data_IF_561953470269
#
_entry.id   IF_561953470269
#
_cell.length_a   1.000
_cell.length_b   1.000
_cell.length_c   1.000
_cell.angle_alpha   90.00
_cell.angle_beta   90.00
_cell.angle_gamma   90.00
#
_symmetry.space_group_name_H-M   'P 1'
#
loop_
_entity.id
_entity.type
_entity.pdbx_description
1 polymer ?
#
# COMPACT_ATOMS: atom_id res chain seq x y z
N UNK A 1 -15.66 6.92 11.66
CA UNK A 1 -15.56 7.41 10.27
C UNK A 1 -14.54 6.98 9.80
N UNK A 2 -13.85 6.36 9.07
CA UNK A 2 -12.24 6.82 8.49
C UNK A 2 -11.46 7.75 8.49
N UNK A 3 -10.89 8.59 8.85
CA UNK A 3 -10.07 9.97 8.58
C UNK A 3 -9.38 10.05 6.84
N UNK A 4 -10.27 11.13 6.36
CA UNK A 4 -9.94 10.80 5.03
C UNK A 4 -8.97 11.45 4.25
N UNK A 5 -7.78 10.94 3.60
CA UNK A 5 -6.20 10.83 3.38
C UNK A 5 -5.86 12.00 1.93
N UNK A 6 -5.65 12.81 2.41
CA UNK A 6 -5.14 14.35 2.36
C UNK A 6 -4.13 13.89 0.81
N UNK A 7 -4.26 14.05 -0.41
CA UNK A 7 -2.85 14.05 -0.91
C UNK A 7 -1.98 15.04 -1.65
N UNK A 8 -2.20 16.25 -0.68
CA UNK A 8 -1.91 17.34 -0.18
C UNK A 8 -1.24 18.25 -1.84
N UNK A 9 -0.49 19.01 -2.36
CA UNK A 9 -0.17 19.93 -3.07
C UNK A 9 0.73 18.92 -4.39
N UNK A 10 0.87 18.72 -5.81
CA UNK A 10 1.25 18.20 -6.51
C UNK A 10 2.91 17.43 -5.95
N UNK A 11 3.90 18.44 -5.37
CA UNK A 11 5.18 17.58 -4.90
C UNK A 11 5.06 16.70 -4.07
N UNK A 12 3.63 16.68 -3.40
CA UNK A 12 4.03 15.42 -2.38
C UNK A 12 3.43 14.28 -2.72
N UNK A 13 4.19 13.28 -2.14
CA UNK A 13 3.82 11.64 -2.38
C UNK A 13 3.64 11.27 -0.80
N UNK A 14 2.51 10.72 -1.27
CA UNK A 14 1.69 10.10 0.15
C UNK A 14 1.50 8.96 -0.16
N UNK A 15 2.49 8.20 1.12
CA UNK A 15 2.29 6.25 0.76
C UNK A 15 1.45 5.84 1.98
N UNK A 16 1.00 4.77 1.15
CA UNK A 16 0.43 4.16 2.18
C UNK A 16 1.84 3.14 2.77
N UNK A 17 1.88 2.68 4.35
CA UNK A 17 2.70 1.90 5.07
C UNK A 17 1.19 0.65 5.56
N UNK A 18 1.72 -0.12 4.81
CA UNK A 18 1.29 -1.52 5.61
C UNK A 18 2.36 -2.45 6.19
N UNK A 19 1.97 -3.18 7.66
CA UNK A 19 2.70 -3.85 8.62
C UNK A 19 2.11 -5.19 8.25
N UNK A 20 3.11 -6.27 8.33
CA UNK A 20 2.55 -7.22 8.68
C UNK A 20 4.04 -8.57 8.37
N UNK A 21 3.71 -9.58 8.71
CA UNK A 21 5.03 -10.39 8.69
C UNK A 21 5.25 -11.56 7.47
N UNK A 22 6.21 -11.99 7.26
CA UNK A 22 6.72 -12.79 6.12
C UNK A 22 6.67 -12.37 4.56
N UNK A 23 5.89 -10.75 4.35
CA UNK A 23 5.86 -10.08 3.16
C UNK A 23 7.61 -10.42 2.52
N UNK A 24 8.17 -9.81 3.24
CA UNK A 24 9.86 -10.23 2.43
C UNK A 24 10.52 -11.28 2.31
N UNK A 25 9.41 -12.89 2.39
CA UNK A 25 9.65 -13.90 2.12
C UNK A 25 9.40 -13.83 0.60
N UNK A 26 8.82 -13.13 0.05
CA UNK A 26 8.47 -13.04 -1.39
C UNK A 26 9.62 -13.72 -2.34
N UNK A 27 9.39 -14.26 -3.17
CA UNK A 27 10.18 -15.44 -4.31
C UNK A 27 10.85 -14.29 -5.06
N UNK A 28 10.54 -13.61 -5.62
CA UNK A 28 10.84 -12.22 -6.32
C UNK A 28 10.27 -11.00 -6.38
N UNK A 29 11.12 -9.61 -5.97
CA UNK A 29 10.71 -8.52 -6.44
C UNK A 29 9.22 -7.99 -7.04
N UNK A 30 9.20 -8.61 -7.98
CA UNK A 30 7.98 -8.46 -9.06
C UNK A 30 6.98 -9.30 -8.72
N UNK A 31 7.37 -10.39 -7.83
CA UNK A 31 5.72 -10.93 -6.97
C UNK A 31 4.92 -10.22 -6.25
N UNK A 32 4.95 -8.96 -5.94
CA UNK A 32 4.39 -7.88 -5.21
C UNK A 32 3.69 -7.26 -6.36
N UNK A 33 2.78 -7.26 -5.82
CA UNK A 33 1.65 -6.22 -6.68
C UNK A 33 0.77 -5.10 -5.52
N UNK A 34 0.84 -4.29 -5.76
CA UNK A 34 -0.74 -3.58 -4.98
C UNK A 34 -1.62 -2.33 -5.78
N UNK A 35 -2.80 -2.87 -6.01
CA UNK A 35 -3.41 -1.99 -6.10
C UNK A 35 -4.39 -1.08 -5.63
N UNK A 36 -4.47 0.15 -5.72
CA UNK A 36 -5.76 1.37 -4.72
C UNK A 36 -6.75 1.66 -5.53
N UNK A 37 -8.08 1.18 -5.08
CA UNK A 37 -9.40 1.62 -6.57
C UNK A 37 -9.35 1.01 -7.65
N UNK A 38 -8.78 -0.36 -7.78
CA UNK A 38 -8.56 -1.06 -8.97
C UNK A 38 -7.47 -0.22 -9.92
N UNK A 39 -6.76 0.79 -9.49
CA UNK A 39 -5.91 1.59 -10.09
C UNK A 39 -4.67 1.07 -9.86
N UNK A 40 -3.66 0.71 -10.65
CA UNK A 40 -1.87 -0.23 -10.38
C UNK A 40 -1.05 0.69 -9.22
N UNK A 41 -0.55 1.04 -8.30
CA UNK A 41 -0.16 1.05 -7.05
C UNK A 41 1.18 1.01 -7.59
N UNK A 42 2.56 1.69 -7.20
CA UNK A 42 3.92 1.57 -7.09
C UNK A 42 4.30 1.21 -5.69
N UNK A 43 4.73 0.10 -5.13
CA UNK A 43 5.61 -0.24 -4.12
C UNK A 43 7.14 0.29 -3.82
N UNK A 44 7.18 1.31 -3.49
CA UNK A 44 8.02 1.50 -3.80
C UNK A 44 9.41 0.97 -2.17
N UNK A 45 8.51 0.40 -1.50
CA UNK A 45 9.65 -0.60 -0.31
C UNK A 45 8.96 -1.72 0.08
N UNK A 46 9.78 -3.03 0.28
CA UNK A 46 9.46 -4.49 1.13
C UNK A 46 10.36 -4.69 1.79
N UNK A 47 10.02 -4.98 2.99
CA UNK A 47 11.38 -5.85 4.20
C UNK A 47 11.14 -5.15 5.39
N UNK A 48 12.36 -5.75 6.08
CA UNK A 48 11.65 -5.61 7.55
C UNK A 48 11.70 -4.25 8.18
N UNK A 49 11.11 -4.48 9.05
CA UNK A 49 10.93 -2.91 9.56
C UNK A 49 11.75 -2.72 10.80
N UNK A 50 12.47 -1.43 10.70
CA UNK A 50 13.67 -1.32 11.87
C UNK A 50 13.61 -1.51 13.28
N UNK A 51 12.59 -1.39 13.41
CA UNK A 51 12.47 -1.28 15.14
C UNK A 51 11.64 -2.66 15.52
N UNK A 52 11.19 -3.45 15.00
CA UNK A 52 10.50 -4.76 15.39
C UNK A 52 10.87 -5.74 14.86
N UNK A 53 11.74 -6.86 15.39
CA UNK A 53 12.33 -8.16 14.64
C UNK A 53 10.51 -9.03 14.41
N UNK A 54 11.00 -9.19 13.25
CA UNK A 54 9.91 -10.19 12.90
C UNK A 54 8.53 -9.76 11.70
N UNK A 55 8.22 -8.11 12.19
CA UNK A 55 7.68 -7.22 11.56
C UNK A 55 8.40 -7.18 10.19
N UNK A 56 8.00 -7.11 8.95
CA UNK A 56 7.74 -6.35 7.74
C UNK A 56 6.65 -5.12 7.94
N UNK A 57 7.20 -4.57 6.64
CA UNK A 57 6.88 -3.19 5.92
C UNK A 57 6.46 -2.81 4.48
N UNK A 58 5.45 -2.41 4.13
CA UNK A 58 5.50 -2.51 2.47
C UNK A 58 5.37 -0.56 2.51
N UNK A 59 5.68 -0.04 1.45
CA UNK A 59 5.51 1.38 1.61
C UNK A 59 4.57 1.27 -0.43
N UNK A 60 3.50 2.05 -0.02
CA UNK A 60 2.85 1.83 -1.43
C UNK A 60 2.18 3.17 -1.59
N UNK A 61 2.36 3.89 -2.98
CA UNK A 61 2.98 5.06 -3.40
C UNK A 61 0.97 5.10 -3.43
N UNK A 62 0.63 6.19 -3.40
CA UNK A 62 -1.34 6.42 -3.59
C UNK A 62 -1.21 6.90 -5.16
N UNK A 63 -2.31 6.39 -6.11
CA UNK A 63 -1.69 7.13 -6.94
C UNK A 63 -2.68 8.78 -7.11
N UNK A 64 -2.02 9.92 -7.53
CA UNK A 64 -2.55 11.07 -7.44
C UNK A 64 -4.00 10.87 -8.49
N UNK A 65 -4.42 10.10 -9.25
CA UNK A 65 -5.34 10.22 -10.08
C UNK A 65 -6.62 9.87 -9.28
N UNK A 66 -6.68 9.11 -7.81
CA UNK A 66 -7.06 8.48 -6.70
C UNK A 66 -7.91 10.07 -5.97
N UNK A 67 -7.21 10.81 -6.37
CA UNK A 67 -7.83 12.63 -5.03
C UNK A 67 -9.14 12.52 -5.59
N UNK A 68 -10.28 12.90 -4.64
CA UNK A 68 -11.56 13.34 -4.64
C UNK A 68 -12.71 11.67 -4.59
N UNK A 69 -11.98 10.14 -4.65
CA UNK A 69 -12.32 8.93 -4.79
C UNK A 69 -13.39 8.53 -4.09
N UNK A 70 -13.26 8.99 -3.07
CA UNK A 70 -13.60 8.43 -1.63
C UNK A 70 -13.45 7.43 -1.25
N UNK A 71 -14.17 6.45 -1.13
CA UNK A 71 -14.11 5.30 -0.53
C UNK A 71 -13.43 3.96 -1.39
N UNK A 72 -12.36 3.52 -1.37
CA UNK A 72 -11.52 2.47 -2.31
C UNK A 72 -11.03 1.62 -1.46
N UNK A 73 -10.80 0.18 -2.13
CA UNK A 73 -10.20 -0.73 -1.45
C UNK A 73 -8.68 -0.98 -1.94
N UNK A 74 -7.90 -0.95 -1.09
CA UNK A 74 -6.76 -1.20 -1.18
C UNK A 74 -6.41 -2.82 -1.39
N UNK A 75 -5.74 -3.67 -1.97
CA UNK A 75 -5.88 -4.95 -2.44
C UNK A 75 -4.16 -4.87 -2.85
N UNK A 76 -3.34 -5.82 -2.31
CA UNK A 76 -1.80 -6.46 -2.29
C UNK A 76 -1.79 -8.03 -2.52
N UNK A 77 -1.24 -8.52 -3.15
CA UNK A 77 -0.74 -9.92 -4.02
C UNK A 77 0.49 -9.97 -3.25
N UNK A 78 0.99 -11.17 -2.73
CA UNK A 78 2.54 -11.29 -2.70
C UNK A 78 2.40 -13.18 -3.14
N UNK A 79 3.56 -13.16 -4.33
CA UNK A 79 3.15 -14.43 -4.94
C UNK A 79 2.11 -14.86 -5.27
N UNK A 80 1.19 -13.98 -5.53
CA UNK A 80 -0.23 -14.99 -6.69
C UNK A 80 -1.18 -15.21 -5.18
N UNK A 81 -0.96 -14.76 -4.08
CA UNK A 81 -1.73 -14.59 -2.87
C UNK A 81 -2.03 -13.34 -2.36
N UNK A 82 -3.71 -12.98 -2.19
CA UNK A 82 -4.13 -12.03 -1.93
C UNK A 82 -3.51 -11.69 -0.61
N UNK A 83 -3.23 -10.55 -0.04
CA UNK A 83 -3.42 -10.18 1.59
C UNK A 83 -4.99 -9.97 2.60
N UNK A 84 -5.17 -9.33 3.36
CA UNK A 84 -6.41 -8.63 3.62
C UNK A 84 -6.43 -7.21 2.79
N UNK A 85 -7.60 -6.83 2.47
CA UNK A 85 -8.25 -6.33 1.72
C UNK A 85 -8.43 -5.14 3.03
N UNK A 86 -8.10 -3.61 2.65
CA UNK A 86 -8.54 -2.69 3.32
C UNK A 86 -9.07 -1.34 2.37
N UNK A 87 -9.67 -0.99 3.26
CA UNK A 87 -10.84 0.21 2.97
C UNK A 87 -10.28 1.46 3.40
N UNK A 88 -10.07 2.14 2.29
CA UNK A 88 -9.13 3.50 2.84
C UNK A 88 -10.23 4.53 1.93
N UNK A 89 -10.37 5.71 2.58
CA UNK A 89 -10.60 7.26 1.85
C UNK A 89 -9.85 8.34 1.59
N UNK A 90 -10.50 8.60 0.65
CA UNK A 90 -9.47 9.43 0.09
C UNK A 90 -10.11 10.73 -0.39
N UNK A 91 -9.47 12.09 -0.35
CA UNK A 91 -10.47 13.82 -0.29
C UNK A 91 -9.35 13.87 -1.58
#
# INVERSE_FOLDING_TARGET
MAVPIDLGPPTDKVLLLGFGTAIRGLSNPAAATAKIGGTNAVIEFIGPQPDFVGLDQANVLIPRSLIGSGLVEFVMTIDGKLTNIVSVVIK
#
